data_IF_963003870817
#
_entry.id   IF_963003870817
#
_cell.length_a   1.000
_cell.length_b   1.000
_cell.length_c   1.000
_cell.angle_alpha   90.00
_cell.angle_beta   90.00
_cell.angle_gamma   90.00
#
_symmetry.space_group_name_H-M   'P 1'
#
loop_
_entity.id
_entity.type
_entity.pdbx_description
1 polymer ?
#
# COMPACT_ATOMS: atom_id res chain seq x y z
N UNK A 1 2.48 2.96 35.17
CA UNK A 1 4.27 3.73 34.85
C UNK A 1 4.65 3.51 35.70
N UNK A 2 6.20 3.96 35.58
CA UNK A 2 7.10 3.95 36.06
C UNK A 2 7.34 2.45 37.04
N UNK A 3 6.97 1.10 36.43
CA UNK A 3 6.95 -0.20 37.34
C UNK A 3 8.10 -0.78 35.86
N UNK A 4 9.24 -1.37 36.62
CA UNK A 4 9.95 -2.44 35.66
C UNK A 4 8.76 -3.28 34.39
N UNK A 5 9.08 -3.33 33.39
CA UNK A 5 8.10 -4.76 32.40
C UNK A 5 9.50 -5.21 31.82
N UNK A 6 9.36 -6.22 31.85
CA UNK A 6 10.08 -7.33 30.68
C UNK A 6 9.44 -7.72 29.56
N UNK A 7 10.15 -8.02 28.57
CA UNK A 7 9.13 -8.43 27.13
C UNK A 7 9.06 -10.17 26.77
N UNK A 8 7.79 -10.23 26.86
CA UNK A 8 7.54 -11.84 26.10
C UNK A 8 8.99 -12.46 26.04
N UNK A 9 9.25 -11.94 24.70
CA UNK A 9 10.10 -12.59 23.52
C UNK A 9 11.56 -12.38 24.17
N UNK A 10 11.92 -11.52 25.31
CA UNK A 10 13.33 -11.19 25.61
C UNK A 10 13.35 -10.59 27.33
N UNK A 11 13.06 -11.69 28.29
CA UNK A 11 12.53 -11.68 29.83
C UNK A 11 13.85 -11.47 30.11
N UNK A 12 15.43 -11.37 29.87
CA UNK A 12 16.31 -10.33 30.66
C UNK A 12 16.83 -9.17 30.19
N UNK A 13 15.65 -8.67 29.57
CA UNK A 13 15.44 -6.94 29.30
C UNK A 13 14.12 -6.47 29.65
N UNK A 14 14.64 -5.76 30.59
CA UNK A 14 13.71 -4.82 31.02
C UNK A 14 13.92 -3.29 31.10
N UNK A 15 13.06 -2.26 30.69
CA UNK A 15 12.52 -1.15 30.63
C UNK A 15 11.47 -0.67 31.62
N UNK A 16 11.80 0.46 32.32
CA UNK A 16 11.00 1.29 33.11
C UNK A 16 10.22 2.22 31.86
N UNK A 17 8.94 2.17 31.72
CA UNK A 17 8.09 2.74 30.75
C UNK A 17 8.11 4.75 31.27
N UNK A 18 8.44 5.64 30.89
CA UNK A 18 7.62 6.91 31.24
C UNK A 18 6.83 7.17 30.62
N UNK A 19 6.75 7.05 29.51
CA UNK A 19 5.12 7.30 28.54
C UNK A 19 4.75 5.96 27.57
N UNK A 20 3.63 5.54 27.26
CA UNK A 20 2.92 4.52 27.06
C UNK A 20 2.41 5.43 25.67
N UNK A 21 1.92 5.26 24.47
CA UNK A 21 0.85 5.69 23.61
C UNK A 21 0.88 4.57 22.49
N UNK A 22 -0.26 5.16 21.91
CA UNK A 22 0.02 3.81 21.08
C UNK A 22 0.38 5.02 19.56
N UNK A 23 0.19 4.11 18.07
CA UNK A 23 0.66 4.92 17.13
C UNK A 23 -0.13 6.07 16.77
N UNK A 24 -1.57 6.22 16.88
CA UNK A 24 -2.39 7.43 16.30
C UNK A 24 -2.29 8.42 17.26
N UNK A 25 -1.93 8.29 18.92
CA UNK A 25 -1.42 9.18 19.67
C UNK A 25 -0.17 9.97 19.00
N UNK A 26 1.14 9.17 19.04
CA UNK A 26 1.98 9.74 18.53
C UNK A 26 2.06 10.24 17.40
N UNK A 27 1.70 9.95 16.06
CA UNK A 27 1.35 10.59 14.62
C UNK A 27 0.44 12.43 15.17
N UNK A 28 -0.47 11.81 15.96
CA UNK A 28 -1.34 13.22 16.07
C UNK A 28 -0.13 14.35 17.30
N UNK A 29 0.26 13.69 18.36
CA UNK A 29 1.13 14.70 18.73
C UNK A 29 2.44 15.36 17.84
N UNK A 30 2.59 15.00 16.75
CA UNK A 30 3.15 15.30 15.62
C UNK A 30 3.02 16.56 14.39
N UNK A 31 1.49 16.75 15.10
CA UNK A 31 0.21 16.96 14.01
C UNK A 31 0.11 16.40 12.39
N UNK A 32 0.40 15.20 12.36
CA UNK A 32 0.07 14.55 11.33
C UNK A 32 -1.42 13.35 11.43
N UNK A 33 -1.47 13.39 9.88
CA UNK A 33 -3.19 12.34 10.25
C UNK A 33 -2.39 11.05 10.33
N UNK A 34 -3.59 10.46 10.67
CA UNK A 34 -3.24 8.92 10.85
C UNK A 34 -4.61 8.05 10.51
N UNK A 35 -4.51 6.67 9.49
CA UNK A 35 -5.11 5.65 8.71
C UNK A 35 -4.83 4.79 9.25
N UNK A 36 -5.38 3.85 9.67
CA UNK A 36 -5.54 2.26 10.14
C UNK A 36 -5.78 1.51 9.17
N UNK A 37 -5.24 0.68 8.19
CA UNK A 37 -5.95 -0.42 7.25
C UNK A 37 -5.16 -1.27 8.30
N UNK A 38 -5.81 -2.64 8.96
CA UNK A 38 -5.35 -3.61 9.87
C UNK A 38 -4.91 -4.64 9.22
N UNK A 39 -4.20 -5.14 7.82
CA UNK A 39 -3.93 -6.71 7.10
C UNK A 39 -2.87 -6.96 7.78
N UNK A 40 -3.58 -8.43 8.06
CA UNK A 40 -2.60 -9.44 8.91
C UNK A 40 -1.66 -9.58 7.79
N UNK A 41 -0.47 -10.54 8.99
CA UNK A 41 1.23 -10.52 8.03
C UNK A 41 0.86 -11.60 7.06
N UNK A 42 1.67 -11.38 6.24
CA UNK A 42 1.73 -12.29 5.05
C UNK A 42 0.72 -11.93 4.05
N UNK A 43 -0.68 -11.75 4.25
CA UNK A 43 -1.94 -11.75 3.89
C UNK A 43 -2.37 -10.92 2.84
N UNK A 44 -2.96 -10.83 1.78
CA UNK A 44 -3.34 -9.61 1.29
C UNK A 44 -4.40 -8.83 1.67
N UNK A 45 -5.13 -7.36 1.41
CA UNK A 45 -5.99 -6.80 1.88
C UNK A 45 -7.66 -7.71 2.18
N UNK A 46 -8.20 -7.46 2.73
CA UNK A 46 -9.72 -8.06 2.63
C UNK A 46 -10.03 -7.06 1.43
N UNK A 47 -11.42 -7.30 1.16
CA UNK A 47 -12.52 -6.35 0.45
C UNK A 47 -12.54 -4.89 0.63
N UNK A 48 -13.31 -5.41 2.01
CA UNK A 48 -13.52 -4.09 2.95
C UNK A 48 -12.68 -3.15 3.26
N UNK A 49 -11.09 -3.96 3.71
CA UNK A 49 -9.79 -3.28 3.73
C UNK A 49 -9.71 -2.47 2.55
N UNK A 50 -10.11 -2.88 0.92
CA UNK A 50 -9.56 -2.33 -0.28
C UNK A 50 -10.62 -0.78 -0.13
N UNK A 51 -11.77 -1.20 0.11
CA UNK A 51 -12.92 0.18 -0.02
C UNK A 51 -12.85 0.41 0.68
N UNK A 52 -12.46 0.76 1.83
CA UNK A 52 -11.92 1.97 3.00
C UNK A 52 -10.61 2.37 2.35
N UNK A 53 -9.33 2.01 2.33
CA UNK A 53 -8.13 2.29 1.33
C UNK A 53 -8.79 3.55 0.32
N UNK A 54 -9.78 2.97 -0.70
CA UNK A 54 -10.00 3.72 -1.79
C UNK A 54 -10.86 4.81 -1.21
N UNK A 55 -11.38 4.80 -0.45
CA UNK A 55 -12.39 6.15 -0.14
C UNK A 55 -11.78 7.01 1.00
N UNK A 56 -10.56 6.71 1.41
CA UNK A 56 -9.31 7.32 2.57
C UNK A 56 -8.73 7.81 0.89
N UNK A 57 -8.52 7.61 0.32
CA UNK A 57 -7.74 8.06 -0.82
C UNK A 57 -8.79 9.18 -1.99
N UNK A 58 -9.83 8.53 -2.11
CA UNK A 58 -11.06 9.54 -2.80
C UNK A 58 -10.72 10.94 -1.58
N UNK A 59 -11.01 10.72 -1.17
CA UNK A 59 -11.86 12.01 -0.46
C UNK A 59 -11.06 12.87 -0.11
N UNK A 60 -9.11 12.53 0.35
CA UNK A 60 -8.35 13.54 0.74
C UNK A 60 -8.25 14.50 -1.05
N UNK A 61 -7.61 15.85 -0.46
CA UNK A 61 -7.06 16.73 -1.61
C UNK A 61 -6.00 16.31 -2.74
N UNK A 62 -5.88 16.19 -3.55
CA UNK A 62 -5.11 15.76 -4.49
C UNK A 62 -3.36 16.15 -4.20
N UNK A 63 -3.11 16.68 -3.53
CA UNK A 63 -1.67 17.09 -2.61
C UNK A 63 -1.07 16.60 -1.51
N UNK A 64 -2.40 15.34 -1.21
CA UNK A 64 -2.07 14.96 0.19
C UNK A 64 -1.07 13.90 0.06
N UNK A 65 -0.07 14.32 0.96
CA UNK A 65 0.87 12.79 0.73
C UNK A 65 1.01 11.69 1.61
N UNK A 66 1.32 10.66 1.38
CA UNK A 66 1.12 9.31 1.79
C UNK A 66 2.16 8.71 2.64
N UNK A 67 2.37 8.62 3.52
CA UNK A 67 3.57 7.73 4.37
C UNK A 67 2.72 6.45 4.45
N UNK A 68 3.17 5.47 3.77
CA UNK A 68 2.77 3.84 3.56
C UNK A 68 3.71 3.14 4.73
N UNK A 69 3.38 2.60 5.84
CA UNK A 69 4.55 1.67 6.34
C UNK A 69 3.96 0.12 6.60
N UNK A 70 4.46 -0.77 7.51
CA UNK A 70 4.19 -1.64 8.11
C UNK A 70 5.61 -2.23 8.81
N UNK A 71 5.59 -3.73 9.06
CA UNK A 71 6.31 -4.00 10.25
C UNK A 71 7.82 -3.59 9.64
N UNK A 72 8.52 -3.85 8.27
CA UNK A 72 9.47 -4.33 7.29
C UNK A 72 9.63 -3.43 6.26
N UNK A 73 8.16 -2.83 6.02
CA UNK A 73 8.56 -1.85 4.92
C UNK A 73 8.45 -2.48 3.58
N UNK A 74 8.06 -3.76 3.34
CA UNK A 74 8.37 -5.01 2.43
C UNK A 74 6.91 -5.27 1.72
N UNK A 75 6.09 -6.06 2.06
CA UNK A 75 5.08 -6.53 1.66
C UNK A 75 3.81 -6.11 1.12
N UNK A 76 2.91 -5.57 2.67
CA UNK A 76 2.30 -4.58 2.73
C UNK A 76 2.28 -3.25 2.22
N UNK A 77 3.17 -2.95 2.57
CA UNK A 77 3.64 -1.22 2.30
C UNK A 77 4.01 -1.31 0.93
N UNK A 78 4.74 -2.04 -0.05
CA UNK A 78 4.65 -1.82 -1.08
C UNK A 78 3.26 -2.46 -2.12
N UNK A 79 2.64 -3.14 -1.65
CA UNK A 79 1.58 -3.72 -1.96
C UNK A 79 0.47 -2.34 -1.91
N UNK A 80 0.20 -1.67 -0.89
CA UNK A 80 -0.66 -0.51 -0.91
C UNK A 80 0.14 0.71 -1.66
N UNK A 81 1.53 0.85 -1.92
CA UNK A 81 2.10 2.07 -2.88
C UNK A 81 2.03 1.65 -4.34
N UNK A 82 1.53 0.70 -4.58
CA UNK A 82 1.42 -0.16 -5.82
C UNK A 82 -0.06 0.44 -6.08
N UNK A 83 -1.24 0.27 -5.30
CA UNK A 83 -2.23 0.54 -5.52
C UNK A 83 -2.53 1.67 -5.32
N UNK A 84 -2.11 2.33 -5.03
CA UNK A 84 -2.06 3.81 -4.92
C UNK A 84 -1.40 4.79 -6.58
N UNK A 85 -0.45 3.80 -6.81
CA UNK A 85 0.11 4.50 -7.82
C UNK A 85 -1.09 4.13 -9.03
N UNK A 86 -1.24 3.08 -9.17
CA UNK A 86 -2.80 2.30 -9.99
C UNK A 86 -3.67 3.22 -9.77
N UNK A 87 -4.20 3.59 -8.87
CA UNK A 87 -5.14 5.06 -8.64
C UNK A 87 -5.20 5.95 -9.24
N UNK A 88 -3.87 6.53 -9.08
CA UNK A 88 -3.19 7.63 -9.96
C UNK A 88 -3.44 7.83 -11.31
N UNK A 89 -2.57 6.52 -12.09
CA UNK A 89 -1.90 6.51 -13.22
C UNK A 89 -2.08 5.63 -14.23
N UNK A 90 -3.02 4.29 -13.73
CA UNK A 90 -3.64 3.05 -14.53
C UNK A 90 -4.08 3.56 -16.12
N UNK A 91 -4.65 4.70 -16.08
CA UNK A 91 -5.29 5.24 -17.55
C UNK A 91 -3.78 5.35 -18.28
N UNK A 92 -2.74 5.81 -18.14
CA UNK A 92 -1.97 6.09 -18.75
C UNK A 92 -0.39 5.30 -18.56
N UNK A 93 -0.41 4.52 -17.54
CA UNK A 93 0.56 3.81 -17.33
C UNK A 93 0.16 2.11 -17.73
N UNK A 94 0.89 1.17 -18.06
CA UNK A 94 0.40 -0.27 -17.79
C UNK A 94 0.82 -1.27 -16.69
N UNK A 95 0.05 -1.74 -16.08
CA UNK A 95 0.30 -2.30 -14.75
C UNK A 95 1.29 -2.74 -14.15
N UNK A 96 2.19 -3.29 -15.24
CA UNK A 96 3.58 -3.93 -15.01
C UNK A 96 4.54 -2.81 -15.02
N UNK A 97 4.28 -1.85 -15.86
CA UNK A 97 5.26 -0.86 -15.32
C UNK A 97 5.15 0.28 -13.92
N UNK A 98 3.84 -0.06 -13.27
CA UNK A 98 3.65 0.63 -12.29
C UNK A 98 4.23 -0.49 -11.13
N UNK A 99 3.87 -1.54 -11.43
CA UNK A 99 4.39 -2.76 -10.29
C UNK A 99 6.09 -2.77 -10.41
N UNK A 100 6.65 -2.82 -11.57
CA UNK A 100 7.96 -2.73 -11.66
C UNK A 100 8.98 -1.36 -10.98
N UNK A 101 8.06 -0.33 -11.43
CA UNK A 101 8.50 1.05 -10.78
C UNK A 101 8.77 0.90 -9.21
N UNK A 102 7.53 0.63 -8.77
CA UNK A 102 7.43 0.81 -6.96
C UNK A 102 8.06 -0.49 -6.67
N UNK A 103 8.75 -1.22 -7.44
CA UNK A 103 9.70 -2.48 -6.90
C UNK A 103 11.19 -1.94 -7.12
N UNK A 104 11.72 -0.99 -7.92
CA UNK A 104 12.77 -0.16 -8.24
C UNK A 104 12.74 0.39 -7.05
N UNK A 105 12.09 1.46 -6.74
CA UNK A 105 12.11 2.34 -5.84
C UNK A 105 12.09 2.08 -4.46
N UNK A 106 11.90 0.90 -4.22
CA UNK A 106 11.73 0.23 -2.93
C UNK A 106 13.39 -0.75 -2.68
N UNK A 107 13.93 -0.31 -3.43
CA UNK A 107 15.43 -0.90 -3.86
C UNK A 107 15.50 -2.07 -2.75
N UNK A 108 14.71 -2.97 -3.62
CA UNK A 108 14.66 -4.87 -3.17
C UNK A 108 15.57 -5.31 -3.92
N UNK A 109 16.65 -6.35 -2.97
CA UNK A 109 17.22 -7.30 -3.89
C UNK A 109 16.23 -8.15 -4.38
N UNK A 110 17.27 -9.15 -5.20
CA UNK A 110 16.47 -10.83 -6.00
C UNK A 110 16.12 -11.10 -4.75
N UNK A 111 15.96 -11.39 -3.71
CA UNK A 111 15.15 -12.55 -2.77
C UNK A 111 13.53 -11.52 -2.07
N UNK A 112 14.26 -10.25 -1.98
CA UNK A 112 12.96 -9.29 -2.20
C UNK A 112 11.66 -9.51 -3.40
N UNK A 113 12.61 -9.09 -4.61
CA UNK A 113 11.83 -9.70 -5.33
C UNK A 113 11.07 -10.50 -5.44
N UNK A 114 11.30 -11.51 -5.49
CA UNK A 114 11.04 -13.43 -5.67
C UNK A 114 10.12 -13.33 -4.70
N UNK A 115 9.76 -12.86 -3.49
CA UNK A 115 9.12 -12.70 -2.33
C UNK A 115 8.15 -12.21 -2.35
N UNK A 116 8.21 -11.42 -3.29
CA UNK A 116 6.91 -9.90 -3.19
C UNK A 116 6.17 -10.62 -4.65
N UNK A 117 7.22 -11.35 -6.14
CA UNK A 117 6.26 -11.63 -6.57
C UNK A 117 5.70 -12.94 -6.65
N UNK A 118 4.39 -13.37 -5.50
CA UNK A 118 3.59 -14.33 -5.89
C UNK A 118 2.39 -14.11 -6.12
N UNK A 119 1.76 -15.26 -7.23
CA UNK A 119 0.55 -15.75 -7.83
C UNK A 119 -0.43 -14.78 -7.14
N UNK A 120 -0.98 -14.97 -5.92
CA UNK A 120 -1.97 -14.38 -5.20
C UNK A 120 -1.80 -12.52 -5.51
N UNK A 121 -0.93 -12.14 -4.63
CA UNK A 121 -0.79 -10.70 -4.85
C UNK A 121 -0.58 -10.31 -6.69
N UNK A 122 -0.03 -11.00 -7.22
CA UNK A 122 -0.23 -10.63 -8.58
C UNK A 122 -1.35 -10.50 -9.37
N UNK A 123 -2.32 -11.45 -8.77
CA UNK A 123 -3.83 -11.87 -9.81
C UNK A 123 -4.85 -10.32 -8.66
N UNK A 124 -3.96 -10.54 -7.65
CA UNK A 124 -5.20 -9.39 -6.93
C UNK A 124 -4.67 -8.18 -7.61
N UNK A 125 -3.44 -7.46 -7.75
CA UNK A 125 -2.86 -6.37 -8.30
C UNK A 125 -3.46 -5.71 -9.63
N UNK A 126 -3.27 -7.01 -10.60
CA UNK A 126 -3.97 -6.84 -11.65
C UNK A 126 -5.81 -7.09 -11.74
N UNK A 127 -5.77 -7.08 -10.78
CA UNK A 127 -7.66 -7.07 -10.74
C UNK A 127 -7.80 -5.42 -10.30
N UNK A 128 -6.71 -5.16 -9.31
CA UNK A 128 -6.79 -3.92 -8.48
C UNK A 128 -6.43 -2.63 -9.54
N UNK A 129 -5.74 -3.11 -10.71
CA UNK A 129 -5.65 -1.93 -11.57
C UNK A 129 -6.84 -2.17 -13.07
N UNK A 130 -7.24 -3.42 -13.21
CA UNK A 130 -8.32 -3.10 -14.13
C UNK A 130 -9.64 -2.41 -13.28
N UNK A 131 -9.80 -2.62 -11.89
CA UNK A 131 -10.73 -1.74 -11.44
C UNK A 131 -10.44 -0.14 -11.46
N UNK A 132 -9.44 0.43 -10.95
CA UNK A 132 -8.53 1.38 -10.95
C UNK A 132 -9.10 1.95 -12.55
N UNK A 133 -8.59 1.23 -14.00
CA UNK A 133 -8.73 1.76 -15.06
C UNK A 133 -10.10 2.20 -15.91
N UNK A 134 -11.12 1.19 -15.35
CA UNK A 134 -12.46 1.39 -15.33
C UNK A 134 -13.32 2.92 -14.75
N UNK A 135 -12.55 2.51 -13.06
CA UNK A 135 -13.38 3.74 -12.15
C UNK A 135 -12.59 5.36 -12.28
N UNK A 136 -11.84 5.42 -13.14
CA UNK A 136 -11.23 6.47 -13.51
C UNK A 136 -10.35 7.39 -12.19
N UNK A 137 -10.72 8.78 -12.02
CA UNK A 137 -10.68 9.49 -10.75
C UNK A 137 -11.89 9.16 -9.84
N UNK A 138 -13.08 8.66 -9.88
CA UNK A 138 -14.61 9.08 -9.41
C UNK A 138 -13.93 7.69 -8.41
N UNK A 139 -14.04 6.70 -8.87
CA UNK A 139 -14.02 5.60 -8.05
C UNK A 139 -15.34 5.49 -7.20
N UNK A 140 -16.20 5.56 -7.98
CA UNK A 140 -18.11 5.41 -7.36
C UNK A 140 -18.63 3.89 -7.04
N UNK A 141 -17.91 3.00 -7.93
CA UNK A 141 -18.14 1.59 -7.54
C UNK A 141 -17.25 1.47 -6.53
N UNK A 142 -17.44 0.67 -5.40
CA UNK A 142 -16.43 -0.15 -4.65
C UNK A 142 -15.84 -0.92 -5.34
N UNK A 143 -14.88 -1.19 -4.67
CA UNK A 143 -14.01 -2.68 -5.18
C UNK A 143 -14.47 -4.06 -4.85
N UNK A 144 -15.15 -4.14 -3.95
CA UNK A 144 -16.47 -5.52 -3.39
C UNK A 144 -17.45 -5.79 -4.46
N UNK A 145 -18.13 -4.58 -4.71
CA UNK A 145 -19.25 -4.63 -5.75
C UNK A 145 -18.73 -4.41 -7.26
N UNK A 146 -17.56 -4.67 -7.53
CA UNK A 146 -17.00 -4.23 -8.56
C UNK A 146 -16.89 -6.10 -8.79
N UNK A 147 -15.84 -6.38 -7.83
CA UNK A 147 -15.76 -8.04 -8.08
C UNK A 147 -16.70 -9.15 -7.91
N UNK A 148 -17.77 -8.60 -7.53
CA UNK A 148 -19.21 -9.43 -7.39
C UNK A 148 -19.86 -9.29 -9.49
N UNK A 149 -19.31 -8.38 -10.11
CA UNK A 149 -19.82 -8.30 -11.51
C UNK A 149 -18.69 -8.88 -12.35
N UNK A 150 -17.43 -9.54 -12.20
CA UNK A 150 -16.40 -9.96 -12.65
C UNK A 150 -16.43 -11.37 -12.83
N UNK A 151 -16.88 -12.05 -11.45
CA UNK A 151 -17.20 -13.41 -10.85
C UNK A 151 -18.17 -14.13 -11.73
N UNK A 152 -18.27 -13.91 -12.88
CA UNK A 152 -19.34 -14.42 -14.05
C UNK A 152 -18.63 -14.92 -15.05
N UNK A 153 -17.17 -14.17 -15.39
CA UNK A 153 -16.79 -14.65 -16.25
C UNK A 153 -15.26 -14.16 -16.54
N UNK A 154 -14.40 -15.33 -16.18
CA UNK A 154 -13.23 -15.56 -15.99
C UNK A 154 -12.50 -15.72 -17.22
N UNK A 155 -11.81 -15.22 -18.28
CA UNK A 155 -10.16 -15.82 -18.61
C UNK A 155 -9.51 -14.82 -19.55
N UNK A 156 -8.28 -14.74 -18.88
CA UNK A 156 -6.95 -14.53 -19.40
C UNK A 156 -5.89 -14.47 -18.92
N UNK A 157 -4.50 -15.25 -18.78
CA UNK A 157 -3.81 -15.49 -18.30
C UNK A 157 -2.50 -14.27 -19.37
N UNK A 158 -1.64 -13.87 -19.23
CA UNK A 158 -0.53 -13.07 -20.17
C UNK A 158 0.66 -12.80 -19.37
N UNK A 159 1.79 -13.48 -20.11
CA UNK A 159 3.26 -13.68 -20.18
C UNK A 159 3.64 -12.44 -19.54
N UNK A 160 4.90 -12.94 -18.39
CA UNK A 160 5.80 -12.03 -17.67
C UNK A 160 6.85 -11.61 -19.04
N UNK A 161 7.01 -10.08 -18.96
CA UNK A 161 7.86 -9.49 -20.01
C UNK A 161 8.79 -9.54 -19.28
N UNK A 162 10.48 -9.23 -20.15
CA UNK A 162 11.80 -9.03 -19.19
C UNK A 162 12.04 -7.94 -19.19
N UNK A 163 13.15 -7.85 -18.49
CA UNK A 163 13.63 -6.87 -17.90
C UNK A 163 14.40 -5.79 -18.92
N UNK A 164 14.29 -4.47 -19.18
CA UNK A 164 15.64 -3.71 -19.26
C UNK A 164 15.51 -2.66 -18.14
N UNK A 165 16.94 -2.28 -17.67
CA UNK A 165 17.35 -1.46 -17.08
C UNK A 165 17.32 0.33 -17.89
N UNK A 166 15.94 0.90 -17.73
CA UNK A 166 16.12 1.86 -18.45
C UNK A 166 15.88 3.24 -17.26
N UNK A 167 16.66 3.97 -16.98
CA UNK A 167 16.61 5.11 -15.92
C UNK A 167 15.28 5.66 -16.30
N UNK A 168 14.54 5.05 -15.25
CA UNK A 168 13.02 5.69 -14.70
C UNK A 168 12.85 7.21 -13.88
N UNK A 169 12.34 8.05 -15.18
CA UNK A 169 12.08 9.15 -14.68
C UNK A 169 10.88 9.40 -13.85
N UNK A 170 11.54 9.32 -12.58
CA UNK A 170 9.85 9.87 -11.09
C UNK A 170 9.52 10.48 -11.14
N UNK A 171 8.56 10.68 -11.58
CA UNK A 171 7.54 11.90 -11.07
C UNK A 171 7.56 13.03 -9.92
N UNK A 172 8.84 13.05 -9.54
CA UNK A 172 8.31 14.28 -8.39
C UNK A 172 6.26 15.00 -8.40
N UNK A 173 6.40 14.57 -7.53
CA UNK A 173 5.27 15.71 -7.10
C UNK A 173 5.29 17.06 -7.22
N UNK A 174 5.29 17.82 -8.11
CA UNK A 174 6.02 19.50 -8.16
C UNK A 174 5.66 20.45 -6.91
N UNK A 175 4.12 19.76 -6.64
CA UNK A 175 3.04 20.84 -5.24
C UNK A 175 3.96 19.76 -4.03
N UNK A 176 4.04 21.11 -3.09
CA UNK A 176 4.08 20.66 -1.72
C UNK A 176 3.40 20.21 -1.39
N UNK A 177 3.19 19.00 -0.47
CA UNK A 177 2.09 18.81 0.10
C UNK A 177 1.31 19.03 1.38
N UNK A 178 -0.12 19.77 1.41
CA UNK A 178 -0.27 20.45 2.69
C UNK A 178 -0.71 19.73 3.72
N UNK A 179 -0.99 18.28 3.01
CA UNK A 179 -1.36 17.47 4.47
C UNK A 179 -0.96 16.03 4.30
N UNK A 180 -0.54 15.59 5.56
CA UNK A 180 0.43 14.73 5.54
C UNK A 180 -0.40 13.36 6.58
N UNK A 181 -0.23 11.87 5.67
CA UNK A 181 -1.12 10.67 6.52
C UNK A 181 0.02 9.74 6.59
N UNK A 182 0.17 9.46 7.91
CA UNK A 182 0.53 7.59 8.22
C UNK A 182 -0.32 6.84 8.23
N UNK A 183 -0.09 5.98 7.15
CA UNK A 183 -0.82 4.72 6.77
C UNK A 183 -0.70 3.49 7.43
N UNK A 184 -0.77 2.79 8.45
CA UNK A 184 -0.46 1.46 9.09
C UNK A 184 -1.00 0.80 8.60
#
# INVERSE_FOLDING_TARGET
MNSPISFYNHPDKTIIPTKVENEEQLVKHNSLSYVRIPVTDTKLPTDDMVDYFVDVIKSNPKDTWYHFHCKQGIGRTTTFMIMYDMMRNAKEVPADDIIKRQLLLANFDEKHMKSFYNNERHDFLQNFYKYAKENGSNFDVKWSDWKKTRNTKSNSFFPIASSNKESSNYIKNPKIPTHLYVIS
#
